data_IF_672054534419
#
_entry.id   IF_672054534419
#
_cell.length_a   1.000
_cell.length_b   1.000
_cell.length_c   1.000
_cell.angle_alpha   90.00
_cell.angle_beta   90.00
_cell.angle_gamma   90.00
#
_symmetry.space_group_name_H-M   'P 1'
#
loop_
_entity.id
_entity.type
_entity.pdbx_description
1 polymer ?
2 branched ?
3 water ?
#
# COMPACT_ATOMS: atom_id res chain seq x y z
N UNK A 3 -29.43 -19.31 15.51
CA UNK A 3 -29.17 -18.35 14.40
C UNK A 3 -28.50 -19.08 13.25
N UNK A 4 -28.53 -18.48 12.06
CA UNK A 4 -27.89 -19.07 10.87
C UNK A 4 -26.57 -18.36 10.64
N UNK A 5 -26.01 -17.73 11.68
CA UNK A 5 -24.71 -17.07 11.48
C UNK A 5 -24.68 -15.91 10.49
N UNK A 6 -25.84 -15.37 10.13
CA UNK A 6 -25.93 -14.24 9.21
C UNK A 6 -26.41 -13.05 10.03
N UNK A 7 -25.63 -11.97 10.05
CA UNK A 7 -25.97 -10.76 10.78
C UNK A 7 -26.01 -9.54 9.86
N UNK A 8 -26.91 -8.62 10.17
CA UNK A 8 -27.05 -7.33 9.50
C UNK A 8 -26.96 -6.28 10.59
N UNK A 9 -26.00 -5.36 10.47
CA UNK A 9 -25.79 -4.31 11.48
C UNK A 9 -27.01 -3.39 11.72
N UNK A 10 -27.88 -3.26 10.72
CA UNK A 10 -29.11 -2.47 10.86
C UNK A 10 -30.25 -3.22 11.55
N UNK A 11 -30.11 -4.53 11.76
CA UNK A 11 -31.14 -5.35 12.40
C UNK A 11 -30.63 -6.06 13.65
N UNK A 12 -29.70 -5.42 14.36
CA UNK A 12 -29.24 -5.95 15.63
C UNK A 12 -29.95 -5.13 16.71
N UNK A 13 -30.65 -5.80 17.65
CA UNK A 13 -31.34 -5.07 18.72
C UNK A 13 -30.45 -4.17 19.58
N UNK A 14 -29.37 -4.73 20.13
CA UNK A 14 -28.50 -4.02 21.09
C UNK A 14 -27.54 -3.03 20.40
N UNK A 15 -27.83 -1.73 20.54
CA UNK A 15 -27.03 -0.66 19.90
C UNK A 15 -27.62 -0.18 18.58
N UNK A 16 -27.08 0.92 18.07
CA UNK A 16 -27.53 1.53 16.80
C UNK A 16 -26.30 1.96 15.95
N UNK A 17 -26.19 1.43 14.71
CA UNK A 17 -25.00 1.58 13.87
C UNK A 17 -24.70 2.98 13.30
N UNK A 18 -25.68 3.89 13.34
CA UNK A 18 -25.47 5.28 12.92
C UNK A 18 -24.60 6.02 13.93
N UNK A 19 -24.85 5.79 15.23
CA UNK A 19 -24.11 6.45 16.31
C UNK A 19 -22.78 5.69 16.59
N UNK A 20 -22.83 4.36 16.73
CA UNK A 20 -21.61 3.55 16.97
C UNK A 20 -21.68 2.10 16.46
N UNK A 21 -21.28 1.92 15.20
CA UNK A 21 -21.19 0.57 14.59
C UNK A 21 -20.12 -0.32 15.21
N UNK A 22 -19.14 0.28 15.89
CA UNK A 22 -18.14 -0.48 16.65
C UNK A 22 -18.74 -1.31 17.78
N UNK A 23 -19.59 -0.68 18.58
CA UNK A 23 -20.34 -1.35 19.65
C UNK A 23 -21.24 -2.46 19.09
N UNK A 24 -21.86 -2.19 17.94
CA UNK A 24 -22.79 -3.13 17.30
C UNK A 24 -22.09 -4.40 16.83
N UNK A 25 -20.95 -4.24 16.17
CA UNK A 25 -20.20 -5.37 15.64
C UNK A 25 -19.56 -6.19 16.77
N UNK A 26 -18.97 -5.51 17.75
CA UNK A 26 -18.43 -6.18 18.95
C UNK A 26 -19.50 -6.96 19.72
N UNK A 27 -20.70 -6.36 19.81
CA UNK A 27 -21.87 -7.04 20.36
C UNK A 27 -22.25 -8.30 19.56
N UNK A 28 -22.19 -8.20 18.23
CA UNK A 28 -22.39 -9.36 17.36
C UNK A 28 -21.31 -10.41 17.58
N UNK A 29 -20.05 -10.00 17.65
CA UNK A 29 -18.92 -10.93 17.87
C UNK A 29 -19.10 -11.67 19.20
N UNK A 30 -19.56 -10.96 20.23
CA UNK A 30 -19.91 -11.58 21.50
C UNK A 30 -20.97 -12.67 21.34
N UNK A 31 -22.01 -12.39 20.55
CA UNK A 31 -23.07 -13.38 20.26
C UNK A 31 -22.53 -14.63 19.56
N UNK A 32 -21.58 -14.43 18.64
CA UNK A 32 -21.03 -15.54 17.87
C UNK A 32 -20.20 -16.45 18.78
N UNK A 33 -19.39 -15.85 19.66
CA UNK A 33 -18.59 -16.60 20.62
C UNK A 33 -19.47 -17.36 21.62
N UNK A 34 -20.58 -16.74 22.03
CA UNK A 34 -21.56 -17.37 22.91
C UNK A 34 -22.18 -18.61 22.28
N UNK A 35 -22.58 -18.48 21.02
CA UNK A 35 -23.24 -19.59 20.32
C UNK A 35 -22.26 -20.66 19.81
N UNK A 36 -20.99 -20.29 19.61
CA UNK A 36 -19.98 -21.22 19.08
C UNK A 36 -18.88 -21.47 20.11
N UNK A 37 -19.27 -22.07 21.23
CA UNK A 37 -18.35 -22.39 22.32
C UNK A 37 -17.49 -23.61 22.04
N UNK A 38 -18.12 -24.71 21.64
CA UNK A 38 -17.43 -26.00 21.43
C UNK A 38 -16.77 -26.08 20.07
N UNK A 39 -15.56 -26.66 20.04
CA UNK A 39 -14.69 -26.71 18.85
C UNK A 39 -14.68 -28.06 18.10
N UNK A 40 -15.33 -29.09 18.65
CA UNK A 40 -15.38 -30.41 18.03
C UNK A 40 -16.70 -31.10 18.38
N UNK A 41 -17.74 -30.74 17.65
CA UNK A 41 -19.07 -31.35 17.78
C UNK A 41 -19.52 -31.72 16.36
N UNK A 42 -19.70 -33.02 16.12
CA UNK A 42 -20.04 -33.54 14.80
C UNK A 42 -19.08 -33.03 13.72
N UNK A 43 -17.81 -33.14 14.02
CA UNK A 43 -16.80 -32.82 13.06
C UNK A 43 -16.86 -31.36 12.72
N UNK A 44 -17.26 -30.54 13.66
CA UNK A 44 -17.31 -29.12 13.43
C UNK A 44 -17.37 -28.37 14.72
N UNK A 45 -17.79 -27.12 14.69
CA UNK A 45 -17.91 -26.36 15.92
C UNK A 45 -18.04 -24.87 15.77
N UNK A 46 -16.97 -24.23 15.35
CA UNK A 46 -17.00 -22.82 15.13
C UNK A 46 -16.83 -22.39 13.71
N UNK A 47 -17.88 -22.48 12.92
CA UNK A 47 -17.68 -22.09 11.52
C UNK A 47 -17.47 -20.60 11.31
N UNK A 48 -17.74 -19.78 12.30
CA UNK A 48 -17.71 -18.32 12.12
C UNK A 48 -19.04 -17.79 11.62
N UNK A 49 -19.01 -16.61 11.02
CA UNK A 49 -20.23 -15.92 10.62
C UNK A 49 -19.96 -14.83 9.61
N UNK A 50 -21.04 -14.27 9.06
CA UNK A 50 -20.96 -13.13 8.14
C UNK A 50 -21.74 -11.95 8.73
N UNK A 51 -21.15 -10.76 8.63
CA UNK A 51 -21.75 -9.53 9.12
C UNK A 51 -21.94 -8.59 7.93
N UNK A 52 -23.18 -8.17 7.67
CA UNK A 52 -23.51 -7.36 6.50
C UNK A 52 -23.77 -5.90 6.86
N UNK A 53 -23.14 -5.01 6.10
CA UNK A 53 -23.38 -3.58 6.19
C UNK A 53 -24.14 -3.16 4.92
N UNK A 54 -25.45 -2.85 5.05
CA UNK A 54 -26.13 -2.24 3.91
C UNK A 54 -25.48 -0.90 3.57
N UNK A 55 -25.76 -0.36 2.38
CA UNK A 55 -25.20 0.97 2.11
C UNK A 55 -25.72 1.98 3.13
N UNK A 56 -24.83 2.82 3.64
CA UNK A 56 -25.19 3.75 4.71
C UNK A 56 -24.00 4.49 5.28
N UNK A 57 -24.30 5.49 6.12
CA UNK A 57 -23.29 6.29 6.81
C UNK A 57 -23.22 5.89 8.29
N UNK A 58 -22.28 5.02 8.62
CA UNK A 58 -22.13 4.47 9.98
C UNK A 58 -20.94 5.09 10.70
N UNK A 59 -21.18 5.64 11.88
CA UNK A 59 -20.09 6.18 12.69
C UNK A 59 -19.55 5.05 13.57
N UNK A 60 -18.22 4.93 13.63
CA UNK A 60 -17.54 3.98 14.52
C UNK A 60 -16.79 4.78 15.58
N UNK A 61 -17.24 4.63 16.83
CA UNK A 61 -16.60 5.24 18.02
C UNK A 61 -15.86 4.24 18.92
N UNK A 62 -16.14 2.95 18.79
CA UNK A 62 -15.39 1.90 19.48
C UNK A 62 -14.62 1.05 18.46
N UNK A 63 -13.37 0.73 18.79
CA UNK A 63 -12.57 -0.16 17.95
C UNK A 63 -13.20 -1.55 17.91
N UNK A 64 -13.32 -2.12 16.70
CA UNK A 64 -13.81 -3.49 16.54
C UNK A 64 -12.64 -4.44 16.72
N UNK A 65 -12.73 -5.32 17.72
CA UNK A 65 -11.75 -6.36 17.94
C UNK A 65 -12.24 -7.66 17.33
N UNK A 66 -11.51 -8.18 16.35
CA UNK A 66 -11.80 -9.48 15.75
C UNK A 66 -10.77 -10.50 16.25
N UNK A 67 -11.26 -11.47 17.01
CA UNK A 67 -10.42 -12.54 17.58
C UNK A 67 -11.01 -13.93 17.29
N UNK A 68 -11.77 -14.06 16.21
CA UNK A 68 -12.28 -15.36 15.74
C UNK A 68 -11.94 -15.57 14.27
N UNK A 69 -11.68 -16.83 13.92
CA UNK A 69 -11.45 -17.23 12.54
C UNK A 69 -12.77 -17.26 11.79
N UNK A 70 -12.69 -17.15 10.47
CA UNK A 70 -13.82 -17.29 9.56
C UNK A 70 -14.91 -16.21 9.75
N UNK A 71 -14.50 -14.98 10.07
CA UNK A 71 -15.45 -13.86 10.14
C UNK A 71 -15.35 -13.09 8.84
N UNK A 72 -16.47 -12.99 8.13
CA UNK A 72 -16.60 -12.14 6.95
C UNK A 72 -17.35 -10.86 7.32
N UNK A 73 -16.79 -9.73 6.91
CA UNK A 73 -17.52 -8.46 7.01
C UNK A 73 -17.65 -7.93 5.59
N UNK A 74 -18.90 -7.89 5.12
CA UNK A 74 -19.20 -7.51 3.74
C UNK A 74 -20.08 -6.27 3.74
N UNK A 75 -19.94 -5.48 2.67
CA UNK A 75 -20.85 -4.37 2.39
C UNK A 75 -21.34 -4.47 0.96
N UNK A 76 -21.94 -3.41 0.50
CA UNK A 76 -22.43 -3.33 -0.84
C UNK A 76 -22.00 -2.06 -1.52
N UNK A 77 -20.74 -1.70 -1.38
CA UNK A 77 -20.20 -0.58 -2.10
C UNK A 77 -18.96 0.02 -1.54
N UNK A 78 -17.96 0.28 -2.36
CA UNK A 78 -16.73 0.86 -1.87
C UNK A 78 -16.76 2.34 -1.70
N UNK A 79 -17.76 2.98 -2.25
CA UNK A 79 -18.06 4.36 -2.01
C UNK A 79 -16.95 5.37 -2.04
N UNK A 80 -15.90 5.14 -2.78
CA UNK A 80 -14.85 6.15 -2.86
C UNK A 80 -15.31 7.37 -3.69
N UNK A 81 -15.17 8.55 -3.11
CA UNK A 81 -15.12 9.81 -3.85
C UNK A 81 -13.84 10.47 -3.38
N UNK A 82 -13.31 11.42 -4.14
CA UNK A 82 -12.04 12.11 -3.79
C UNK A 82 -12.23 13.25 -2.78
N UNK A 83 -12.15 12.92 -1.50
CA UNK A 83 -12.17 13.93 -0.43
C UNK A 83 -11.04 14.96 -0.56
N UNK A 84 -9.90 14.54 -1.08
CA UNK A 84 -8.80 15.46 -1.35
C UNK A 84 -9.20 16.58 -2.30
N UNK A 85 -9.82 16.22 -3.43
CA UNK A 85 -10.27 17.22 -4.39
C UNK A 85 -11.25 18.19 -3.75
N UNK A 86 -12.27 17.65 -3.10
CA UNK A 86 -13.32 18.48 -2.49
C UNK A 86 -12.81 19.45 -1.41
N UNK A 87 -11.97 18.97 -0.50
CA UNK A 87 -11.38 19.85 0.53
C UNK A 87 -10.48 20.97 -0.04
N UNK A 88 -10.01 20.81 -1.28
CA UNK A 88 -9.26 21.86 -2.02
C UNK A 88 -10.12 22.75 -2.93
N UNK A 89 -11.34 22.29 -3.21
CA UNK A 89 -12.35 23.13 -3.87
C UNK A 89 -12.68 24.26 -2.87
N UNK A 90 -12.87 25.49 -3.37
CA UNK A 90 -13.30 26.58 -2.50
C UNK A 90 -14.56 26.25 -1.70
N UNK A 91 -14.58 26.62 -0.42
CA UNK A 91 -15.67 26.25 0.48
C UNK A 91 -17.04 26.88 0.12
N UNK A 92 -17.00 28.01 -0.57
CA UNK A 92 -18.21 28.66 -1.06
C UNK A 92 -19.01 27.79 -2.02
N UNK A 93 -18.30 27.01 -2.84
CA UNK A 93 -18.89 26.20 -3.90
C UNK A 93 -19.46 24.85 -3.42
N UNK A 94 -19.16 24.47 -2.18
CA UNK A 94 -19.58 23.19 -1.58
C UNK A 94 -21.08 22.84 -1.61
N UNK A 95 -21.98 23.82 -1.31
CA UNK A 95 -23.41 23.49 -1.39
C UNK A 95 -23.94 23.29 -2.81
N UNK A 96 -23.17 23.66 -3.84
CA UNK A 96 -23.49 23.34 -5.25
C UNK A 96 -23.00 21.96 -5.70
N UNK A 97 -22.15 21.28 -4.93
CA UNK A 97 -21.64 19.97 -5.34
C UNK A 97 -22.67 18.88 -5.08
N UNK A 98 -22.78 17.94 -6.00
CA UNK A 98 -23.81 16.89 -5.95
C UNK A 98 -23.71 16.01 -4.70
N UNK A 99 -22.48 15.61 -4.37
CA UNK A 99 -22.16 15.03 -3.06
C UNK A 99 -20.86 15.62 -2.52
N UNK A 100 -20.65 15.41 -1.22
CA UNK A 100 -19.45 15.88 -0.52
C UNK A 100 -18.64 14.70 0.04
N UNK A 101 -19.31 13.84 0.79
CA UNK A 101 -18.66 12.74 1.48
C UNK A 101 -18.61 11.48 0.61
N UNK A 102 -17.68 10.54 0.94
CA UNK A 102 -17.75 9.18 0.43
C UNK A 102 -19.06 8.50 0.82
N UNK A 103 -19.35 7.38 0.18
CA UNK A 103 -20.59 6.65 0.42
C UNK A 103 -20.37 5.16 0.51
N UNK A 104 -21.24 4.40 -0.16
CA UNK A 104 -21.22 2.94 -0.09
C UNK A 104 -21.68 2.47 1.27
N UNK A 105 -21.11 1.36 1.73
CA UNK A 105 -21.30 0.88 3.09
C UNK A 105 -20.18 1.50 3.89
N UNK A 106 -20.45 2.68 4.43
CA UNK A 106 -19.41 3.58 4.93
C UNK A 106 -19.21 3.48 6.43
N UNK A 107 -17.98 3.14 6.85
CA UNK A 107 -17.57 3.18 8.25
C UNK A 107 -16.72 4.44 8.46
N UNK A 108 -17.28 5.40 9.20
CA UNK A 108 -16.58 6.62 9.55
C UNK A 108 -15.79 6.38 10.82
N UNK A 109 -14.47 6.51 10.72
CA UNK A 109 -13.59 6.26 11.86
C UNK A 109 -13.55 7.50 12.76
N UNK A 110 -14.37 7.51 13.82
CA UNK A 110 -14.36 8.60 14.81
C UNK A 110 -13.59 8.19 16.08
N UNK A 111 -12.34 7.75 15.88
CA UNK A 111 -11.43 7.43 17.00
C UNK A 111 -10.34 8.51 17.07
N UNK A 112 -9.85 8.82 18.28
CA UNK A 112 -8.66 9.69 18.39
C UNK A 112 -7.34 8.95 18.02
N UNK A 113 -6.26 9.72 17.82
CA UNK A 113 -4.93 9.16 17.49
C UNK A 113 -4.36 8.32 18.64
N UNK A 114 -3.52 7.34 18.31
CA UNK A 114 -2.93 6.43 19.31
C UNK A 114 -1.64 6.95 19.94
N UNK A 115 -1.21 6.29 21.03
CA UNK A 115 -0.04 6.70 21.83
C UNK A 115 1.34 6.51 21.18
N UNK A 116 2.34 6.10 21.97
CA UNK A 116 3.77 6.06 21.53
C UNK A 116 4.09 5.16 20.31
N UNK A 117 4.01 3.84 20.47
CA UNK A 117 4.17 2.88 19.36
C UNK A 117 2.86 2.14 19.19
N UNK A 118 1.76 2.90 19.19
CA UNK A 118 0.40 2.35 19.34
C UNK A 118 -0.58 2.95 18.31
N UNK A 119 -0.16 3.04 17.04
CA UNK A 119 -1.06 3.44 15.96
C UNK A 119 -2.18 2.38 15.79
N UNK A 120 -1.91 1.15 16.23
CA UNK A 120 -2.93 0.11 16.41
C UNK A 120 -4.17 0.53 17.22
N UNK A 121 -4.00 1.39 18.22
CA UNK A 121 -5.13 1.88 19.03
C UNK A 121 -6.11 2.78 18.26
N UNK A 122 -5.65 3.38 17.17
CA UNK A 122 -6.51 4.18 16.29
C UNK A 122 -7.05 3.43 15.08
N UNK A 123 -7.08 2.11 15.13
CA UNK A 123 -7.58 1.29 14.03
C UNK A 123 -9.06 0.99 14.24
N UNK A 124 -9.85 1.19 13.19
CA UNK A 124 -11.28 0.86 13.24
C UNK A 124 -11.46 -0.63 13.48
N UNK A 125 -10.71 -1.44 12.73
CA UNK A 125 -10.75 -2.89 12.84
C UNK A 125 -9.40 -3.44 13.26
N UNK A 126 -9.36 -4.04 14.45
CA UNK A 126 -8.17 -4.70 14.98
C UNK A 126 -8.39 -6.21 14.97
N UNK A 127 -7.54 -6.93 14.24
CA UNK A 127 -7.58 -8.39 14.23
C UNK A 127 -6.39 -8.85 15.04
N UNK A 128 -6.66 -9.41 16.23
CA UNK A 128 -5.60 -9.83 17.14
C UNK A 128 -6.03 -11.03 17.95
N UNK A 129 -5.12 -11.99 18.09
CA UNK A 129 -5.32 -13.18 18.89
C UNK A 129 -3.98 -13.79 19.29
N UNK A 130 -3.92 -14.34 20.50
CA UNK A 130 -2.75 -15.07 20.98
C UNK A 130 -3.05 -16.56 20.95
N UNK A 131 -1.99 -17.35 20.80
CA UNK A 131 -2.09 -18.80 20.82
C UNK A 131 -2.44 -19.38 19.47
N UNK A 132 -2.65 -20.68 19.44
CA UNK A 132 -2.75 -21.43 18.19
C UNK A 132 -4.20 -21.86 17.88
N UNK A 133 -4.50 -22.15 16.60
CA UNK A 133 -3.61 -21.96 15.46
C UNK A 133 -3.61 -20.50 15.05
N UNK A 134 -2.93 -20.18 13.95
CA UNK A 134 -3.02 -18.82 13.39
C UNK A 134 -4.49 -18.50 13.11
N UNK A 135 -4.92 -17.27 13.44
CA UNK A 135 -6.27 -16.82 13.08
C UNK A 135 -6.37 -16.86 11.55
N UNK A 136 -7.45 -17.47 11.05
CA UNK A 136 -7.51 -17.87 9.63
C UNK A 136 -8.78 -17.47 8.88
N UNK A 137 -8.61 -17.10 7.61
CA UNK A 137 -9.71 -16.88 6.67
C UNK A 137 -10.77 -15.83 7.10
N UNK A 138 -10.28 -14.75 7.68
CA UNK A 138 -11.06 -13.54 7.90
C UNK A 138 -11.15 -12.80 6.57
N UNK A 139 -12.35 -12.34 6.22
CA UNK A 139 -12.62 -11.69 4.94
C UNK A 139 -13.22 -10.30 5.15
N UNK A 140 -12.64 -9.31 4.47
CA UNK A 140 -13.19 -7.96 4.41
C UNK A 140 -13.55 -7.71 2.96
N UNK A 141 -14.82 -7.49 2.66
CA UNK A 141 -15.28 -7.35 1.25
C UNK A 141 -16.25 -6.20 0.99
N UNK A 142 -15.83 -5.29 0.12
CA UNK A 142 -16.75 -4.39 -0.58
C UNK A 142 -17.46 -3.41 0.36
N UNK A 143 -16.70 -2.81 1.29
CA UNK A 143 -17.21 -1.69 2.07
C UNK A 143 -16.17 -0.59 2.16
N UNK A 144 -16.61 0.56 2.68
CA UNK A 144 -15.82 1.78 2.70
C UNK A 144 -15.31 2.03 4.11
N UNK A 145 -14.08 2.50 4.24
CA UNK A 145 -13.55 2.98 5.53
C UNK A 145 -13.00 4.38 5.32
N UNK A 146 -13.58 5.33 6.06
CA UNK A 146 -13.33 6.76 5.90
C UNK A 146 -12.75 7.33 7.19
N UNK A 147 -11.57 7.96 7.09
CA UNK A 147 -11.00 8.69 8.23
C UNK A 147 -11.40 10.17 8.23
N UNK A 148 -12.22 10.57 7.25
CA UNK A 148 -13.00 11.80 7.30
C UNK A 148 -12.26 13.12 7.05
N UNK A 149 -11.25 13.41 7.86
CA UNK A 149 -10.46 14.64 7.78
C UNK A 149 -9.00 14.30 8.06
N UNK A 150 -8.09 15.04 7.43
CA UNK A 150 -6.71 15.11 7.91
C UNK A 150 -6.55 16.39 8.74
N UNK A 151 -5.62 16.35 9.68
CA UNK A 151 -5.45 17.40 10.69
C UNK A 151 -4.08 18.07 10.56
N UNK A 152 -3.95 19.23 11.20
CA UNK A 152 -2.72 20.01 11.18
C UNK A 152 -1.56 19.22 11.79
N UNK A 153 -0.43 19.19 11.09
CA UNK A 153 0.78 18.50 11.57
C UNK A 153 1.91 19.49 11.89
N UNK A 154 1.60 20.79 11.95
CA UNK A 154 2.60 21.83 12.14
C UNK A 154 3.54 22.05 10.95
N UNK A 155 3.30 21.38 9.82
CA UNK A 155 4.13 21.56 8.62
C UNK A 155 3.76 22.82 7.85
N UNK A 156 2.66 23.50 8.24
CA UNK A 156 2.23 24.72 7.57
C UNK A 156 1.25 24.50 6.42
N UNK A 157 1.34 23.36 5.72
CA UNK A 157 0.36 23.02 4.66
C UNK A 157 -1.08 22.98 5.18
N UNK A 158 -2.05 23.03 4.26
CA UNK A 158 -3.48 23.00 4.63
C UNK A 158 -3.75 21.69 5.38
N UNK A 159 -4.47 21.73 6.52
CA UNK A 159 -4.72 20.52 7.37
C UNK A 159 -5.21 19.28 6.61
N UNK A 160 -6.16 19.47 5.72
CA UNK A 160 -6.68 18.42 4.85
C UNK A 160 -5.69 17.86 3.81
N UNK A 161 -4.46 18.36 3.74
CA UNK A 161 -3.42 17.84 2.82
C UNK A 161 -2.18 17.25 3.51
N UNK A 162 -2.25 17.10 4.83
CA UNK A 162 -1.13 16.58 5.61
C UNK A 162 -0.98 15.06 5.53
N UNK A 163 -2.07 14.35 5.19
CA UNK A 163 -2.14 12.89 5.25
C UNK A 163 -1.87 12.37 6.67
N UNK A 164 -2.42 13.09 7.66
CA UNK A 164 -2.10 12.86 9.09
C UNK A 164 -3.35 12.93 9.97
N UNK A 165 -3.73 11.79 10.54
CA UNK A 165 -4.77 11.76 11.59
C UNK A 165 -4.69 10.61 12.63
N UNK A 166 -3.64 9.79 12.58
CA UNK A 166 -3.49 8.66 13.50
C UNK A 166 -4.50 7.54 13.37
N UNK A 167 -5.22 7.48 12.24
CA UNK A 167 -6.30 6.51 12.07
C UNK A 167 -5.87 5.42 11.10
N UNK A 168 -6.27 4.18 11.41
CA UNK A 168 -5.99 3.02 10.58
C UNK A 168 -7.31 2.39 10.16
N UNK A 169 -7.38 1.92 8.93
CA UNK A 169 -8.57 1.24 8.44
C UNK A 169 -8.71 -0.13 9.08
N UNK A 170 -7.81 -1.04 8.68
CA UNK A 170 -7.71 -2.40 9.22
C UNK A 170 -6.28 -2.64 9.69
N UNK A 171 -6.14 -3.11 10.93
CA UNK A 171 -4.86 -3.48 11.51
C UNK A 171 -4.90 -4.94 11.95
N UNK A 172 -4.06 -5.78 11.36
CA UNK A 172 -3.93 -7.17 11.80
C UNK A 172 -2.61 -7.29 12.58
N UNK A 173 -2.73 -7.54 13.88
CA UNK A 173 -1.58 -7.61 14.77
C UNK A 173 -0.93 -9.00 14.82
N UNK A 174 -1.76 -10.05 14.76
CA UNK A 174 -1.30 -11.43 14.98
C UNK A 174 -0.98 -12.18 13.71
N UNK A 175 -0.26 -13.29 13.88
CA UNK A 175 -0.02 -14.25 12.79
C UNK A 175 -1.37 -14.70 12.22
N UNK A 176 -1.46 -14.65 10.90
CA UNK A 176 -2.70 -14.98 10.19
C UNK A 176 -2.42 -15.81 8.93
N UNK A 177 -3.37 -16.66 8.58
CA UNK A 177 -3.26 -17.58 7.45
C UNK A 177 -4.53 -17.42 6.59
N UNK A 178 -4.37 -17.29 5.28
CA UNK A 178 -5.50 -17.31 4.34
C UNK A 178 -6.48 -16.13 4.46
N UNK A 179 -6.01 -14.97 4.90
CA UNK A 179 -6.84 -13.76 4.96
C UNK A 179 -7.13 -13.19 3.58
N UNK A 180 -8.21 -12.41 3.50
CA UNK A 180 -8.62 -11.75 2.27
C UNK A 180 -9.07 -10.32 2.50
N UNK A 181 -8.58 -9.42 1.67
CA UNK A 181 -9.14 -8.08 1.58
C UNK A 181 -9.47 -7.88 0.10
N UNK A 182 -10.76 -7.78 -0.20
CA UNK A 182 -11.23 -7.69 -1.58
C UNK A 182 -12.30 -6.61 -1.73
N UNK A 183 -12.26 -5.91 -2.87
CA UNK A 183 -13.29 -4.95 -3.26
C UNK A 183 -13.49 -3.76 -2.29
N UNK A 184 -12.56 -3.54 -1.37
CA UNK A 184 -12.69 -2.48 -0.38
C UNK A 184 -12.46 -1.10 -0.97
N UNK A 185 -12.95 -0.10 -0.25
CA UNK A 185 -12.60 1.30 -0.48
C UNK A 185 -12.04 1.86 0.80
N UNK A 186 -10.80 2.36 0.75
CA UNK A 186 -10.18 3.06 1.88
C UNK A 186 -9.96 4.51 1.45
N UNK A 187 -10.30 5.45 2.32
CA UNK A 187 -10.11 6.87 2.01
C UNK A 187 -9.82 7.68 3.27
N UNK A 188 -8.87 8.62 3.14
CA UNK A 188 -8.59 9.62 4.17
C UNK A 188 -8.20 9.03 5.55
N UNK A 189 -7.30 8.05 5.50
CA UNK A 189 -6.72 7.42 6.69
C UNK A 189 -5.21 7.58 6.62
N UNK A 190 -4.55 7.74 7.76
CA UNK A 190 -3.07 7.74 7.79
C UNK A 190 -2.50 6.40 7.33
N UNK A 191 -3.21 5.33 7.71
CA UNK A 191 -2.87 3.97 7.30
C UNK A 191 -4.15 3.25 6.90
N UNK A 192 -4.18 2.74 5.68
CA UNK A 192 -5.37 2.07 5.16
C UNK A 192 -5.41 0.63 5.66
N UNK A 193 -4.31 -0.08 5.45
CA UNK A 193 -4.26 -1.52 5.68
C UNK A 193 -2.87 -1.94 6.17
N UNK A 194 -2.80 -2.39 7.42
CA UNK A 194 -1.53 -2.80 8.03
C UNK A 194 -1.68 -4.21 8.56
N UNK A 195 -0.94 -5.14 7.98
CA UNK A 195 -1.08 -6.57 8.28
C UNK A 195 0.28 -7.16 8.67
N UNK A 196 0.42 -7.41 9.97
CA UNK A 196 1.61 -8.05 10.50
C UNK A 196 1.53 -9.56 10.30
N UNK A 197 2.67 -10.19 10.01
CA UNK A 197 2.85 -11.65 10.12
C UNK A 197 1.86 -12.47 9.29
N UNK A 198 1.81 -12.18 7.99
CA UNK A 198 0.77 -12.69 7.12
C UNK A 198 1.23 -13.86 6.26
N UNK A 199 0.55 -15.00 6.39
CA UNK A 199 0.78 -16.17 5.53
C UNK A 199 -0.40 -16.36 4.58
N UNK A 200 -0.09 -16.60 3.30
CA UNK A 200 -1.11 -16.81 2.25
C UNK A 200 -2.24 -15.77 2.22
N UNK A 201 -1.83 -14.51 2.42
CA UNK A 201 -2.73 -13.37 2.39
C UNK A 201 -3.03 -13.00 0.95
N UNK A 202 -4.27 -12.59 0.69
CA UNK A 202 -4.64 -12.07 -0.61
C UNK A 202 -5.28 -10.68 -0.51
N UNK A 203 -4.70 -9.70 -1.19
CA UNK A 203 -5.27 -8.36 -1.33
C UNK A 203 -5.61 -8.16 -2.81
N UNK A 204 -6.83 -8.53 -3.21
CA UNK A 204 -7.31 -8.53 -4.62
C UNK A 204 -8.33 -7.39 -4.77
N UNK A 205 -8.14 -6.59 -5.82
CA UNK A 205 -9.18 -5.70 -6.35
C UNK A 205 -9.78 -4.68 -5.39
N UNK A 206 -8.91 -4.02 -4.62
CA UNK A 206 -9.32 -2.94 -3.74
C UNK A 206 -9.00 -1.59 -4.37
N UNK A 207 -9.70 -0.56 -3.91
CA UNK A 207 -9.41 0.83 -4.25
C UNK A 207 -8.93 1.52 -2.98
N UNK A 208 -7.63 1.81 -2.91
CA UNK A 208 -6.98 2.28 -1.67
C UNK A 208 -6.26 3.58 -1.99
N UNK A 209 -6.95 4.69 -1.77
CA UNK A 209 -6.47 6.00 -2.23
C UNK A 209 -6.65 7.09 -1.19
N UNK A 210 -5.84 8.14 -1.34
CA UNK A 210 -5.85 9.31 -0.46
C UNK A 210 -5.71 8.90 1.01
N UNK A 211 -4.76 8.00 1.24
CA UNK A 211 -4.36 7.57 2.56
C UNK A 211 -2.86 7.79 2.68
N UNK A 212 -2.38 8.07 3.89
CA UNK A 212 -0.96 8.35 4.12
C UNK A 212 -0.08 7.21 3.61
N UNK A 213 -0.36 6.02 4.14
CA UNK A 213 0.15 4.77 3.60
C UNK A 213 -1.01 3.84 3.33
N UNK A 214 -0.91 3.06 2.27
CA UNK A 214 -2.00 2.19 1.86
C UNK A 214 -1.79 0.76 2.36
N UNK A 215 -0.86 0.03 1.75
CA UNK A 215 -0.61 -1.37 2.12
C UNK A 215 0.77 -1.49 2.76
N UNK A 216 0.78 -1.86 4.02
CA UNK A 216 1.99 -2.24 4.74
C UNK A 216 1.86 -3.68 5.23
N UNK A 217 2.73 -4.55 4.73
CA UNK A 217 2.86 -5.92 5.24
C UNK A 217 4.07 -5.95 6.16
N UNK A 218 3.82 -6.01 7.47
CA UNK A 218 4.86 -5.82 8.48
C UNK A 218 5.24 -7.10 9.20
N UNK A 219 6.35 -7.02 9.93
CA UNK A 219 6.87 -8.13 10.72
C UNK A 219 7.53 -9.16 9.84
N UNK A 220 6.73 -10.08 9.32
CA UNK A 220 7.20 -11.04 8.33
C UNK A 220 6.02 -11.57 7.53
N UNK A 221 6.28 -12.51 6.61
CA UNK A 221 5.21 -13.23 5.94
C UNK A 221 5.65 -14.12 4.80
N UNK A 222 4.72 -14.94 4.32
CA UNK A 222 5.01 -15.95 3.30
C UNK A 222 3.86 -16.16 2.34
N UNK A 223 4.21 -16.41 1.07
CA UNK A 223 3.30 -16.91 0.04
C UNK A 223 2.03 -16.06 -0.13
N UNK A 224 2.16 -14.76 -0.01
CA UNK A 224 1.03 -13.85 -0.11
C UNK A 224 1.02 -13.15 -1.46
N UNK A 225 -0.08 -12.46 -1.76
CA UNK A 225 -0.19 -11.75 -3.02
C UNK A 225 -1.03 -10.49 -2.94
N UNK A 226 -0.55 -9.46 -3.63
CA UNK A 226 -1.19 -8.17 -3.72
C UNK A 226 -1.49 -7.99 -5.19
N UNK A 227 -2.76 -8.17 -5.58
CA UNK A 227 -3.14 -8.20 -6.99
C UNK A 227 -4.25 -7.23 -7.32
N UNK A 228 -4.14 -6.62 -8.49
CA UNK A 228 -5.27 -5.98 -9.13
C UNK A 228 -5.84 -4.81 -8.32
N UNK A 229 -4.98 -4.07 -7.63
CA UNK A 229 -5.40 -2.93 -6.82
C UNK A 229 -5.15 -1.61 -7.50
N UNK A 230 -5.94 -0.61 -7.11
CA UNK A 230 -5.73 0.80 -7.47
C UNK A 230 -5.24 1.50 -6.21
N UNK A 231 -4.02 2.02 -6.25
CA UNK A 231 -3.34 2.48 -5.04
C UNK A 231 -2.79 3.89 -5.23
N UNK A 232 -3.06 4.75 -4.26
CA UNK A 232 -2.49 6.10 -4.22
C UNK A 232 -2.29 6.50 -2.77
N UNK A 233 -1.06 6.91 -2.44
CA UNK A 233 -0.72 7.26 -1.06
C UNK A 233 -0.30 8.73 -0.93
N UNK A 234 0.25 9.10 0.23
CA UNK A 234 0.79 10.44 0.49
C UNK A 234 2.32 10.46 0.63
N UNK A 235 2.92 11.65 0.48
CA UNK A 235 4.36 11.77 0.21
C UNK A 235 5.31 11.40 1.34
N UNK A 236 4.78 11.29 2.57
CA UNK A 236 5.56 10.76 3.69
C UNK A 236 5.30 9.27 3.94
N UNK A 237 4.56 8.59 3.06
CA UNK A 237 4.16 7.18 3.31
C UNK A 237 4.38 6.23 2.14
N UNK A 238 3.95 4.98 2.35
CA UNK A 238 4.14 3.88 1.38
C UNK A 238 2.85 3.57 0.62
N UNK A 239 2.98 3.32 -0.69
CA UNK A 239 1.89 2.79 -1.49
C UNK A 239 1.77 1.28 -1.22
N UNK A 240 2.80 0.53 -1.60
CA UNK A 240 2.91 -0.89 -1.23
C UNK A 240 4.25 -1.08 -0.50
N UNK A 241 4.16 -1.61 0.72
CA UNK A 241 5.33 -1.87 1.54
C UNK A 241 5.25 -3.27 2.11
N UNK A 242 6.39 -3.96 2.12
CA UNK A 242 6.50 -5.28 2.72
C UNK A 242 7.87 -5.44 3.33
N UNK A 243 7.93 -6.07 4.50
CA UNK A 243 9.21 -6.38 5.14
C UNK A 243 9.27 -7.86 5.55
N UNK A 244 10.44 -8.45 5.34
CA UNK A 244 10.75 -9.84 5.76
C UNK A 244 9.78 -10.86 5.23
N UNK A 245 9.43 -10.68 3.96
CA UNK A 245 8.49 -11.54 3.27
C UNK A 245 9.23 -12.45 2.31
N UNK A 246 8.65 -13.63 2.10
CA UNK A 246 9.12 -14.55 1.09
C UNK A 246 7.96 -14.93 0.19
N UNK A 247 8.24 -15.11 -1.09
CA UNK A 247 7.23 -15.59 -2.03
C UNK A 247 6.05 -14.65 -2.21
N UNK A 248 6.32 -13.35 -2.11
CA UNK A 248 5.29 -12.34 -2.30
C UNK A 248 5.10 -12.12 -3.80
N UNK A 249 3.83 -12.00 -4.23
CA UNK A 249 3.50 -11.72 -5.61
C UNK A 249 2.77 -10.38 -5.71
N UNK A 250 3.39 -9.41 -6.36
CA UNK A 250 2.83 -8.07 -6.54
C UNK A 250 2.60 -7.87 -8.03
N UNK A 251 1.36 -8.06 -8.48
CA UNK A 251 1.01 -7.95 -9.92
C UNK A 251 -0.28 -7.19 -10.16
N UNK A 252 -0.38 -6.66 -11.37
CA UNK A 252 -1.64 -6.19 -11.93
C UNK A 252 -2.19 -4.99 -11.17
N UNK A 253 -1.32 -4.29 -10.46
CA UNK A 253 -1.72 -3.12 -9.69
C UNK A 253 -1.49 -1.90 -10.56
N UNK A 254 -2.34 -0.91 -10.34
CA UNK A 254 -2.16 0.40 -10.92
C UNK A 254 -1.90 1.34 -9.76
N UNK A 255 -0.62 1.61 -9.51
CA UNK A 255 -0.20 2.50 -8.43
C UNK A 255 0.02 3.89 -9.00
N UNK A 256 -0.81 4.83 -8.56
CA UNK A 256 -0.68 6.25 -8.95
C UNK A 256 -0.09 7.05 -7.78
N UNK A 257 0.22 8.35 -8.00
CA UNK A 257 0.79 9.15 -6.90
C UNK A 257 -0.17 9.29 -5.70
N UNK A 258 0.28 9.79 -4.54
CA UNK A 258 1.56 10.46 -4.37
C UNK A 258 2.30 9.91 -3.15
N UNK A 259 2.42 8.60 -3.09
CA UNK A 259 3.31 7.97 -2.13
C UNK A 259 4.77 8.28 -2.42
N UNK A 260 5.58 8.22 -1.36
CA UNK A 260 7.04 8.33 -1.48
C UNK A 260 7.58 7.28 -2.44
N UNK A 261 7.26 6.02 -2.16
CA UNK A 261 7.53 4.92 -3.05
C UNK A 261 6.20 4.40 -3.62
N UNK A 262 6.33 3.61 -4.69
CA UNK A 262 5.24 2.81 -5.24
C UNK A 262 5.30 1.39 -4.67
N UNK A 263 6.52 0.83 -4.60
CA UNK A 263 6.79 -0.44 -3.90
C UNK A 263 8.06 -0.28 -3.07
N UNK A 264 8.02 -0.75 -1.82
CA UNK A 264 9.16 -0.63 -0.89
C UNK A 264 9.32 -1.94 -0.14
N UNK A 265 10.45 -2.60 -0.38
CA UNK A 265 10.80 -3.88 0.23
C UNK A 265 11.97 -3.69 1.20
N UNK A 266 11.80 -4.16 2.44
CA UNK A 266 12.90 -4.27 3.41
C UNK A 266 13.15 -5.74 3.69
N UNK A 267 14.32 -6.24 3.27
CA UNK A 267 14.67 -7.64 3.48
C UNK A 267 13.60 -8.59 3.01
N UNK A 268 13.11 -8.37 1.79
CA UNK A 268 12.13 -9.23 1.14
C UNK A 268 12.89 -10.10 0.16
N UNK A 269 12.61 -11.40 0.17
CA UNK A 269 13.32 -12.34 -0.72
C UNK A 269 12.38 -13.15 -1.59
N UNK A 270 12.90 -13.62 -2.73
CA UNK A 270 12.25 -14.63 -3.56
C UNK A 270 10.80 -14.31 -3.84
N UNK A 271 10.59 -13.04 -4.16
CA UNK A 271 9.29 -12.47 -4.43
C UNK A 271 9.33 -11.88 -5.84
N UNK A 272 8.17 -11.48 -6.34
CA UNK A 272 8.02 -11.02 -7.71
C UNK A 272 7.21 -9.72 -7.72
N UNK A 273 7.80 -8.65 -8.23
CA UNK A 273 7.09 -7.39 -8.48
C UNK A 273 7.05 -7.24 -9.98
N UNK A 274 6.08 -7.90 -10.61
CA UNK A 274 5.99 -7.87 -12.07
C UNK A 274 4.63 -7.44 -12.59
N UNK A 275 4.67 -6.73 -13.71
CA UNK A 275 3.49 -6.37 -14.47
C UNK A 275 2.52 -5.50 -13.65
N UNK A 276 3.05 -4.37 -13.18
CA UNK A 276 2.25 -3.32 -12.57
C UNK A 276 2.43 -2.05 -13.38
N UNK A 277 1.45 -1.16 -13.31
CA UNK A 277 1.61 0.20 -13.79
C UNK A 277 1.95 1.05 -12.58
N UNK A 278 3.11 1.70 -12.62
CA UNK A 278 3.60 2.52 -11.51
C UNK A 278 3.79 3.96 -11.97
N UNK A 279 3.21 4.90 -11.23
CA UNK A 279 3.32 6.33 -11.51
C UNK A 279 3.57 7.10 -10.21
N UNK A 280 4.69 7.82 -10.13
CA UNK A 280 4.97 8.71 -9.01
C UNK A 280 5.44 10.08 -9.51
N UNK A 281 5.29 11.08 -8.64
CA UNK A 281 5.79 12.41 -8.92
C UNK A 281 7.20 12.64 -8.34
N UNK A 282 7.77 11.63 -7.67
CA UNK A 282 9.08 11.72 -7.02
C UNK A 282 9.98 10.57 -7.47
N UNK A 283 11.30 10.69 -7.21
CA UNK A 283 12.19 9.53 -7.37
C UNK A 283 11.99 8.50 -6.25
N UNK A 284 12.69 7.38 -6.38
CA UNK A 284 12.62 6.28 -5.42
C UNK A 284 11.31 5.51 -5.49
N UNK A 285 10.88 5.19 -6.70
CA UNK A 285 9.58 4.56 -6.92
C UNK A 285 9.54 3.13 -6.42
N UNK A 286 10.61 2.37 -6.70
CA UNK A 286 10.71 0.98 -6.24
C UNK A 286 12.02 0.79 -5.50
N UNK A 287 11.94 0.40 -4.23
CA UNK A 287 13.10 0.29 -3.35
C UNK A 287 13.20 -1.12 -2.81
N UNK A 288 14.26 -1.82 -3.21
CA UNK A 288 14.64 -3.08 -2.61
C UNK A 288 15.80 -2.76 -1.68
N UNK A 289 15.56 -2.89 -0.38
CA UNK A 289 16.50 -2.46 0.65
C UNK A 289 16.79 -3.58 1.66
N UNK A 290 17.94 -3.45 2.34
CA UNK A 290 18.32 -4.33 3.46
C UNK A 290 18.31 -5.82 3.12
N UNK A 291 19.16 -6.20 2.17
CA UNK A 291 19.24 -7.57 1.62
C UNK A 291 17.91 -8.09 1.12
N UNK A 292 17.29 -7.29 0.27
CA UNK A 292 16.18 -7.74 -0.54
C UNK A 292 16.79 -8.43 -1.75
N UNK A 293 16.66 -9.75 -1.81
CA UNK A 293 17.47 -10.59 -2.68
C UNK A 293 16.64 -11.60 -3.46
N UNK A 294 17.17 -12.03 -4.60
CA UNK A 294 16.54 -13.05 -5.45
C UNK A 294 15.10 -12.71 -5.82
N UNK A 295 14.84 -11.43 -6.10
CA UNK A 295 13.50 -10.99 -6.49
C UNK A 295 13.46 -10.74 -7.98
N UNK A 296 12.29 -10.98 -8.57
CA UNK A 296 12.04 -10.67 -9.97
C UNK A 296 11.27 -9.34 -10.07
N UNK A 297 11.83 -8.39 -10.80
CA UNK A 297 11.16 -7.12 -11.11
C UNK A 297 11.04 -7.05 -12.62
N UNK A 298 9.83 -7.28 -13.14
CA UNK A 298 9.66 -7.55 -14.57
C UNK A 298 8.42 -6.95 -15.20
N UNK A 299 8.54 -6.63 -16.49
CA UNK A 299 7.44 -6.11 -17.34
C UNK A 299 6.54 -5.06 -16.66
N UNK A 300 7.13 -4.22 -15.83
CA UNK A 300 6.42 -3.11 -15.19
C UNK A 300 6.55 -1.88 -16.08
N UNK A 301 5.59 -0.97 -15.94
CA UNK A 301 5.64 0.33 -16.58
C UNK A 301 5.82 1.40 -15.50
N UNK A 302 6.98 2.05 -15.52
CA UNK A 302 7.33 3.16 -14.62
C UNK A 302 7.09 4.49 -15.35
N UNK A 303 6.36 5.40 -14.72
CA UNK A 303 6.35 6.79 -15.12
C UNK A 303 6.71 7.65 -13.91
N UNK A 304 7.76 8.47 -14.03
CA UNK A 304 8.03 9.56 -13.08
C UNK A 304 7.93 10.90 -13.81
N UNK A 305 7.15 11.83 -13.26
CA UNK A 305 7.00 13.19 -13.84
C UNK A 305 6.81 14.24 -12.73
N UNK A 306 6.52 15.50 -13.11
CA UNK A 306 6.24 16.55 -12.13
C UNK A 306 4.77 16.51 -11.75
N UNK A 307 4.48 16.71 -10.46
CA UNK A 307 3.12 17.00 -9.95
C UNK A 307 2.50 18.18 -10.70
N UNK A 308 1.30 18.01 -11.31
CA UNK A 308 0.64 19.13 -12.00
C UNK A 308 -0.42 19.87 -11.17
N UNK A 309 -0.89 19.24 -10.09
CA UNK A 309 -1.97 19.78 -9.30
C UNK A 309 -1.43 20.83 -8.32
N UNK A 310 -1.89 22.07 -8.47
CA UNK A 310 -1.21 23.20 -7.82
C UNK A 310 -1.24 23.25 -6.27
N UNK A 311 -2.22 22.61 -5.61
CA UNK A 311 -2.15 22.55 -4.13
C UNK A 311 -0.97 21.77 -3.55
N UNK A 312 -0.46 20.80 -4.32
CA UNK A 312 0.71 20.01 -3.93
C UNK A 312 1.97 20.36 -4.75
N UNK A 313 1.91 21.42 -5.54
CA UNK A 313 3.05 21.88 -6.32
C UNK A 313 4.21 22.13 -5.34
N UNK A 314 5.37 21.59 -5.64
CA UNK A 314 6.53 21.72 -4.75
C UNK A 314 6.50 20.93 -3.45
N UNK A 315 5.54 20.03 -3.27
CA UNK A 315 5.65 19.00 -2.24
C UNK A 315 6.42 17.86 -2.87
N UNK A 316 7.36 17.29 -2.11
CA UNK A 316 8.12 16.12 -2.54
C UNK A 316 8.34 15.16 -1.36
N UNK A 317 9.11 14.09 -1.60
CA UNK A 317 9.41 13.05 -0.62
C UNK A 317 10.84 13.12 -0.06
N UNK A 318 11.52 14.25 -0.29
CA UNK A 318 12.86 14.49 0.22
C UNK A 318 14.02 13.89 -0.57
N UNK A 319 13.73 13.10 -1.60
CA UNK A 319 14.77 12.37 -2.32
C UNK A 319 15.14 13.07 -3.62
N UNK A 320 16.43 13.02 -3.96
CA UNK A 320 16.93 13.70 -5.16
C UNK A 320 16.97 12.76 -6.38
N UNK A 321 17.23 13.33 -7.54
CA UNK A 321 17.21 12.56 -8.80
C UNK A 321 18.34 11.55 -8.96
N UNK A 322 19.35 11.61 -8.09
CA UNK A 322 20.39 10.58 -8.04
C UNK A 322 19.97 9.31 -7.29
N UNK A 323 18.86 9.36 -6.55
CA UNK A 323 18.27 8.17 -5.90
C UNK A 323 18.02 7.00 -6.85
N UNK A 324 17.47 7.32 -8.03
CA UNK A 324 17.00 6.32 -8.97
C UNK A 324 15.52 6.07 -8.82
N UNK A 325 14.92 5.57 -9.91
CA UNK A 325 13.53 5.12 -9.91
C UNK A 325 13.44 3.73 -9.31
N UNK A 326 14.40 2.88 -9.67
CA UNK A 326 14.55 1.55 -9.10
C UNK A 326 15.87 1.49 -8.32
N UNK A 327 15.78 1.48 -6.99
CA UNK A 327 16.95 1.37 -6.11
C UNK A 327 17.03 -0.04 -5.55
N UNK A 328 18.20 -0.68 -5.70
CA UNK A 328 18.42 -2.07 -5.25
C UNK A 328 19.65 -2.16 -4.33
N UNK A 329 19.41 -2.57 -3.09
CA UNK A 329 20.45 -2.97 -2.15
C UNK A 329 20.16 -4.42 -1.74
N UNK A 330 20.79 -5.35 -2.46
CA UNK A 330 20.66 -6.80 -2.19
C UNK A 330 21.19 -7.66 -3.33
N UNK A 331 21.13 -8.97 -3.15
CA UNK A 331 21.82 -9.92 -4.04
C UNK A 331 20.93 -10.67 -5.03
N UNK A 332 21.46 -10.91 -6.23
CA UNK A 332 20.90 -11.86 -7.20
C UNK A 332 19.47 -11.62 -7.64
N UNK A 333 19.07 -10.34 -7.71
CA UNK A 333 17.76 -9.99 -8.22
C UNK A 333 17.76 -10.06 -9.75
N UNK A 334 16.56 -10.07 -10.32
CA UNK A 334 16.35 -10.15 -11.76
C UNK A 334 15.46 -8.98 -12.22
N UNK A 335 16.05 -8.07 -13.00
CA UNK A 335 15.34 -6.89 -13.47
C UNK A 335 15.20 -6.97 -15.00
N UNK A 336 14.02 -7.39 -15.47
CA UNK A 336 13.84 -7.78 -16.86
C UNK A 336 12.60 -7.15 -17.50
N UNK A 337 12.79 -6.54 -18.67
CA UNK A 337 11.65 -6.15 -19.51
C UNK A 337 10.85 -4.94 -19.07
N UNK A 338 11.41 -4.11 -18.20
CA UNK A 338 10.67 -2.96 -17.69
C UNK A 338 10.78 -1.78 -18.65
N UNK A 339 9.76 -0.93 -18.64
CA UNK A 339 9.76 0.33 -19.36
C UNK A 339 9.85 1.44 -18.34
N UNK A 340 10.68 2.44 -18.60
CA UNK A 340 10.83 3.62 -17.72
C UNK A 340 10.64 4.91 -18.52
N UNK A 341 9.68 5.74 -18.11
CA UNK A 341 9.51 7.08 -18.66
C UNK A 341 9.92 8.11 -17.62
N UNK A 342 10.95 8.90 -17.94
CA UNK A 342 11.48 9.94 -17.04
C UNK A 342 11.19 11.31 -17.63
N UNK A 343 10.28 12.05 -17.00
CA UNK A 343 9.97 13.43 -17.39
C UNK A 343 10.37 14.35 -16.22
N UNK A 344 11.40 15.17 -16.44
CA UNK A 344 11.88 16.14 -15.46
C UNK A 344 12.23 17.42 -16.21
N UNK A 345 12.07 18.58 -15.57
CA UNK A 345 12.55 19.82 -16.20
C UNK A 345 13.99 20.09 -15.77
N UNK A 346 14.85 20.33 -16.76
CA UNK A 346 16.29 20.50 -16.56
C UNK A 346 16.57 21.57 -15.50
N UNK A 347 15.79 22.64 -15.51
CA UNK A 347 15.89 23.71 -14.49
C UNK A 347 15.68 23.29 -13.02
N UNK A 348 14.93 22.21 -12.77
CA UNK A 348 14.58 21.77 -11.38
C UNK A 348 15.10 20.36 -10.97
N UNK A 349 16.14 19.87 -11.66
CA UNK A 349 16.82 18.62 -11.28
C UNK A 349 17.69 18.85 -10.04
N UNK A 350 17.34 18.21 -8.92
CA UNK A 350 18.16 18.25 -7.70
C UNK A 350 19.10 17.03 -7.72
N UNK A 351 20.36 17.15 -7.31
CA UNK A 351 21.02 18.39 -6.99
C UNK A 351 21.36 19.09 -8.27
N UNK A 352 21.68 20.36 -8.21
CA UNK A 352 21.86 21.15 -9.40
C UNK A 352 22.74 20.50 -10.43
N UNK A 353 22.16 20.28 -11.60
CA UNK A 353 22.92 19.85 -12.74
C UNK A 353 23.51 18.48 -12.65
N UNK A 354 22.76 17.56 -12.08
CA UNK A 354 23.21 16.15 -12.09
C UNK A 354 22.51 15.39 -13.22
N UNK A 355 23.05 14.23 -13.59
CA UNK A 355 22.40 13.34 -14.56
C UNK A 355 21.45 12.41 -13.79
N UNK A 356 20.12 12.52 -14.01
CA UNK A 356 19.21 11.65 -13.26
C UNK A 356 19.44 10.17 -13.56
N UNK A 357 19.30 9.32 -12.54
CA UNK A 357 19.55 7.87 -12.66
C UNK A 357 18.23 7.11 -12.61
N UNK A 358 18.14 6.06 -13.43
CA UNK A 358 16.92 5.28 -13.58
C UNK A 358 17.00 4.05 -12.68
N UNK A 359 17.91 3.13 -12.98
CA UNK A 359 18.13 1.94 -12.17
C UNK A 359 19.42 2.14 -11.40
N UNK A 360 19.40 1.88 -10.10
CA UNK A 360 20.59 2.02 -9.26
C UNK A 360 20.84 0.80 -8.38
N UNK A 361 22.07 0.29 -8.46
CA UNK A 361 22.54 -0.81 -7.64
C UNK A 361 23.51 -0.24 -6.63
N UNK A 362 23.03 -0.04 -5.40
CA UNK A 362 23.84 0.56 -4.32
C UNK A 362 24.67 -0.48 -3.56
N UNK A 363 24.23 -1.73 -3.58
CA UNK A 363 24.91 -2.82 -2.88
C UNK A 363 24.49 -4.19 -3.38
N UNK A 364 25.25 -5.22 -3.00
CA UNK A 364 24.97 -6.61 -3.35
C UNK A 364 25.64 -7.04 -4.64
N UNK A 365 25.42 -8.30 -5.01
CA UNK A 365 26.07 -8.91 -6.18
C UNK A 365 25.17 -9.88 -6.94
N UNK A 366 25.56 -10.14 -8.18
CA UNK A 366 24.89 -11.12 -9.03
C UNK A 366 23.54 -10.69 -9.58
N UNK A 367 23.27 -9.38 -9.54
CA UNK A 367 22.01 -8.84 -10.01
C UNK A 367 22.01 -8.85 -11.53
N UNK A 368 20.96 -9.45 -12.10
CA UNK A 368 20.80 -9.60 -13.54
C UNK A 368 19.85 -8.53 -14.05
N UNK A 369 20.31 -7.68 -14.96
CA UNK A 369 19.51 -6.56 -15.50
C UNK A 369 19.51 -6.61 -17.02
N UNK A 370 18.44 -7.11 -17.63
CA UNK A 370 18.39 -7.33 -19.09
C UNK A 370 17.16 -6.73 -19.75
N UNK A 371 17.36 -6.22 -20.97
CA UNK A 371 16.32 -5.60 -21.80
C UNK A 371 15.32 -4.72 -21.01
N UNK A 372 15.80 -3.55 -20.64
CA UNK A 372 14.99 -2.49 -20.06
C UNK A 372 15.13 -1.26 -20.94
N UNK A 373 14.01 -0.57 -21.18
CA UNK A 373 13.96 0.55 -22.11
C UNK A 373 13.61 1.83 -21.34
N UNK A 374 14.46 2.84 -21.50
CA UNK A 374 14.32 4.13 -20.84
C UNK A 374 14.07 5.19 -21.89
N UNK A 375 12.96 5.92 -21.76
CA UNK A 375 12.68 7.09 -22.62
C UNK A 375 12.63 8.30 -21.69
N UNK A 376 13.51 9.26 -21.96
CA UNK A 376 13.68 10.43 -21.11
C UNK A 376 13.81 11.69 -21.97
N UNK A 377 13.15 12.75 -21.55
CA UNK A 377 13.35 14.09 -22.11
C UNK A 377 14.74 14.74 -21.83
N UNK A 378 15.55 14.15 -20.94
CA UNK A 378 16.93 14.60 -20.69
C UNK A 378 17.90 13.41 -20.79
N UNK A 379 19.19 13.67 -20.64
CA UNK A 379 20.16 12.59 -20.51
C UNK A 379 20.01 11.96 -19.16
N UNK A 380 20.11 10.62 -19.12
CA UNK A 380 19.94 9.84 -17.90
C UNK A 380 21.01 8.78 -17.75
N UNK A 381 21.30 8.41 -16.51
CA UNK A 381 22.10 7.22 -16.22
C UNK A 381 21.14 6.03 -16.13
N UNK A 382 20.98 5.31 -17.24
CA UNK A 382 20.04 4.19 -17.29
C UNK A 382 20.28 3.20 -16.15
N UNK A 383 21.55 2.84 -15.96
CA UNK A 383 21.98 2.02 -14.84
C UNK A 383 23.19 2.67 -14.18
N UNK A 384 23.18 2.74 -12.86
CA UNK A 384 24.31 3.23 -12.08
C UNK A 384 24.67 2.17 -11.06
N UNK A 385 25.87 1.61 -11.20
CA UNK A 385 26.35 0.59 -10.28
C UNK A 385 27.40 1.24 -9.39
N UNK A 386 27.04 1.47 -8.13
CA UNK A 386 27.98 1.99 -7.14
C UNK A 386 29.17 1.03 -6.97
N UNK A 387 30.30 1.54 -6.45
CA UNK A 387 31.41 0.65 -6.09
C UNK A 387 30.99 -0.45 -5.10
N UNK A 388 30.08 -0.12 -4.18
CA UNK A 388 29.54 -1.07 -3.20
C UNK A 388 28.81 -2.28 -3.76
N UNK A 389 28.40 -2.21 -5.03
CA UNK A 389 27.84 -3.37 -5.76
C UNK A 389 28.79 -3.82 -6.86
N UNK A 390 28.91 -5.14 -7.01
CA UNK A 390 29.79 -5.73 -8.01
C UNK A 390 29.26 -7.07 -8.54
N UNK A 391 29.90 -7.57 -9.58
CA UNK A 391 29.62 -8.89 -10.15
C UNK A 391 28.18 -9.02 -10.64
N UNK A 392 27.71 -7.93 -11.26
CA UNK A 392 26.36 -7.85 -11.83
C UNK A 392 26.44 -8.03 -13.34
N UNK A 393 25.40 -8.60 -13.92
CA UNK A 393 25.25 -8.68 -15.38
C UNK A 393 24.21 -7.63 -15.84
N UNK A 394 24.58 -6.83 -16.85
CA UNK A 394 23.75 -5.70 -17.32
C UNK A 394 23.70 -5.67 -18.85
N UNK A 395 22.55 -6.10 -19.39
CA UNK A 395 22.37 -6.33 -20.81
C UNK A 395 21.31 -5.41 -21.40
N UNK A 396 21.57 -4.90 -22.61
CA UNK A 396 20.57 -4.18 -23.43
C UNK A 396 19.68 -3.20 -22.63
N UNK A 397 20.28 -2.52 -21.66
CA UNK A 397 19.55 -1.57 -20.82
C UNK A 397 20.10 -0.15 -20.98
N UNK A 398 20.84 0.09 -22.06
CA UNK A 398 21.51 1.38 -22.32
C UNK A 398 22.79 1.24 -23.12
N UNK A 399 23.24 2.35 -23.71
CA UNK A 399 24.55 2.45 -24.37
C UNK A 399 25.63 2.52 -23.31
N UNK A 400 26.90 2.39 -23.71
CA UNK A 400 28.01 2.43 -22.74
C UNK A 400 28.04 3.73 -21.90
N UNK A 401 27.69 4.88 -22.50
CA UNK A 401 27.53 6.15 -21.76
C UNK A 401 26.48 6.06 -20.66
N UNK A 402 25.38 5.37 -20.97
CA UNK A 402 24.20 5.31 -20.11
C UNK A 402 24.30 4.29 -18.97
N UNK A 403 25.25 3.36 -19.07
CA UNK A 403 25.50 2.37 -18.02
C UNK A 403 26.79 2.77 -17.31
N UNK A 404 26.65 3.45 -16.17
CA UNK A 404 27.79 3.90 -15.38
C UNK A 404 28.16 2.79 -14.40
N UNK A 405 29.29 2.13 -14.65
CA UNK A 405 29.69 0.93 -13.91
C UNK A 405 31.10 0.52 -14.28
N UNK A 406 31.75 -0.17 -13.34
CA UNK A 406 33.14 -0.57 -13.46
C UNK A 406 33.20 -1.91 -14.22
N UNK A 407 33.66 -1.85 -15.48
CA UNK A 407 33.68 -3.02 -16.38
C UNK A 407 34.56 -4.18 -15.92
N UNK A 408 35.56 -3.89 -15.09
CA UNK A 408 36.43 -4.93 -14.52
C UNK A 408 35.63 -5.96 -13.73
N UNK A 409 34.69 -5.51 -12.91
CA UNK A 409 33.95 -6.39 -12.00
C UNK A 409 32.47 -6.57 -12.36
N UNK A 410 32.05 -6.13 -13.55
CA UNK A 410 30.67 -6.34 -14.02
C UNK A 410 30.63 -6.70 -15.51
N UNK A 411 29.73 -7.61 -15.87
CA UNK A 411 29.46 -7.95 -17.27
C UNK A 411 28.46 -6.96 -17.83
N UNK A 412 28.86 -6.21 -18.86
CA UNK A 412 27.99 -5.22 -19.50
C UNK A 412 27.87 -5.56 -20.98
N UNK A 413 26.65 -5.51 -21.50
CA UNK A 413 26.46 -5.38 -22.94
C UNK A 413 25.66 -4.10 -23.19
N UNK A 414 26.18 -3.26 -24.08
CA UNK A 414 25.48 -2.06 -24.48
C UNK A 414 24.38 -2.41 -25.47
N UNK A 415 23.27 -1.70 -25.36
CA UNK A 415 22.25 -1.67 -26.40
C UNK A 415 22.91 -1.15 -27.69
N UNK A 416 22.81 -1.90 -28.80
CA UNK A 416 23.29 -1.41 -30.10
C UNK A 416 22.65 -0.08 -30.52
N UNK A 417 23.36 0.71 -31.36
CA UNK A 417 22.95 2.10 -31.66
C UNK A 417 23.09 2.56 -33.13
N UNK A 418 22.39 3.66 -33.44
CA UNK A 418 22.57 4.50 -34.65
C UNK A 418 22.02 3.87 -35.95
X LIG B 1 -4.25 13.78 -11.30
X LIG B 1 -3.82 15.23 -11.31
X LIG B 1 -4.59 16.04 -12.31
X LIG B 1 -4.52 15.40 -13.68
X LIG B 1 -4.86 13.94 -13.60
X LIG B 1 -4.46 13.28 -14.91
X LIG B 1 -4.08 15.78 -10.02
X LIG B 1 -4.05 17.36 -12.38
X LIG B 1 -5.42 16.09 -14.54
X LIG B 1 -4.13 13.27 -12.60
X LIG B 1 -3.04 13.26 -15.00
X LIG B 1 -3.61 13.21 -10.60
X LIG B 1 -2.75 15.29 -11.54
X LIG B 1 -5.64 16.09 -12.00
X LIG B 1 -3.49 15.51 -14.06
X LIG B 1 -5.93 13.81 -13.46
X LIG B 1 -4.88 13.83 -15.75
X LIG B 1 -4.85 12.25 -14.94
X LIG B 1 -3.81 16.70 -10.02
X LIG B 1 -4.32 17.79 -13.20
X LIG B 1 -5.63 15.52 -15.30
X LIG B 1 -2.66 13.05 -14.14
X LIG B 2 -5.45 13.29 -8.52
X LIG B 2 -5.86 12.73 -9.88
X LIG B 2 -7.32 12.38 -9.90
X LIG B 2 -7.36 11.28 -10.92
X LIG B 2 -6.07 10.55 -10.65
X LIG B 2 -5.58 9.80 -11.88
X LIG B 2 -5.94 12.46 -7.46
X LIG B 2 -5.60 13.67 -10.91
X LIG B 2 -8.15 13.47 -10.30
X LIG B 2 -8.49 10.46 -10.72
X LIG B 2 -5.16 11.56 -10.21
X LIG B 2 -4.17 9.54 -11.78
X LIG B 2 -5.85 14.30 -8.41
X LIG B 2 -4.36 13.34 -8.47
X LIG B 2 -7.63 11.99 -8.91
X LIG B 2 -7.35 11.71 -11.93
X LIG B 2 -6.25 9.83 -9.84
X LIG B 2 -5.79 10.39 -12.77
X LIG B 2 -6.11 8.85 -11.96
X LIG B 2 -7.63 14.28 -10.28
X LIG B 2 -8.80 10.12 -11.58
X LIG B 2 -3.71 10.36 -11.54
X LIG B 3 -5.77 13.78 -5.44
X LIG B 3 -5.24 12.63 -6.23
X LIG B 3 -5.33 11.41 -5.39
X LIG B 3 -4.20 10.58 -5.89
X LIG B 3 -3.23 11.55 -6.51
X LIG B 3 -2.92 11.28 -7.96
X LIG B 3 -5.78 14.85 -6.35
X LIG B 3 -6.61 10.81 -5.53
X LIG B 3 -3.60 9.89 -4.82
X LIG B 3 -3.86 12.80 -6.48
X LIG B 3 -2.08 12.32 -8.40
X LIG B 3 -5.10 14.00 -4.59
X LIG B 3 -6.77 13.57 -5.06
X LIG B 3 -5.15 11.67 -4.34
X LIG B 3 -4.57 9.87 -6.67
X LIG B 3 -2.30 11.57 -5.93
X LIG B 3 -2.43 10.32 -8.07
X LIG B 3 -3.84 11.27 -8.55
X LIG B 3 -6.46 15.48 -6.10
X LIG B 3 -7.29 11.39 -5.16
X LIG B 3 -2.92 10.45 -4.42
X LIG B 3 -1.58 12.02 -9.17
#
# INVERSE_FOLDING_TARGET
MPSNNRYDVTEWPAGNPAKDIGEVINSIIADIKARQGAADVDDGGKPGAVIYLPPGDYHLRTQVLIDISFLRIEGSGHGFTSSSIRFNVPEEEWPDLHELWPGGSRVIVDLPAGGAGDSAAGAAFLVAREGSPRISSVEFSNFCIDGLHFTADGSGRHPENTYANGKTGIHVASANDSFRVTDMGFVYLENALTIHKADALSIHHNFIAECGSCIELRGWGQASKITDNLVGAGPRGHSIYAENHGGLLVTANNVFPRGASSVHFKGVTRSSVTNNRLHAFYPGMVRLEENSSENLVATNHFLRDHEPWTPFFGVDNGLDDLTGLLSISGNNNSVIGNHFSEVVDANEIRPEGATPVIIRLTAGTGNFVSTNHVVSNVDTQHVLVDPGSARNTILDSGSDTQVVADRAVNAIRATPTVGF
GLC C1 C2 C3 C4 C5 C6 O2 O3 O4 O5 O6 H1 H2 H3 H4 H5 H61 H62 HO2 HO3 HO4 HO6
FRU C1 C2 C3 C4 C5 C6 O1 O2 O3 O4 O5 O6 H11 H12 H3 H4 H5 H61 H62 HO3 HO4 HO6
FRU C1 C2 C3 C4 C5 C6 O1 O3 O4 O5 O6 H11 H12 H3 H4 H5 H61 H62 HO1 HO3 HO4 HO6
#
